data_IF_481599915674
#
_entry.id   IF_481599915674
#
_cell.length_a   1.000
_cell.length_b   1.000
_cell.length_c   1.000
_cell.angle_alpha   90.00
_cell.angle_beta   90.00
_cell.angle_gamma   90.00
#
_symmetry.space_group_name_H-M   'P 1'
#
loop_
_entity.id
_entity.type
_entity.pdbx_description
1 polymer ?
#
# COMPACT_ATOMS: atom_id res chain seq x y z
N UNK A 1 -11.01 1.75 21.23
CA UNK A 1 -10.61 0.52 20.06
C UNK A 1 -10.46 1.62 19.18
N UNK A 2 -9.53 0.83 18.33
CA UNK A 2 -8.50 2.07 17.39
C UNK A 2 -9.30 2.04 16.13
N UNK A 3 -10.58 2.01 15.26
CA UNK A 3 -10.91 1.96 14.11
C UNK A 3 -10.23 3.04 12.98
N UNK A 4 -9.50 3.79 13.71
CA UNK A 4 -7.97 4.27 12.18
C UNK A 4 -7.36 2.72 11.91
N UNK A 5 -7.22 1.24 12.35
CA UNK A 5 -6.50 0.61 11.74
C UNK A 5 -7.29 -0.24 10.91
N UNK A 6 -8.40 -0.30 11.28
CA UNK A 6 -9.12 -1.46 10.62
C UNK A 6 -9.42 -1.37 8.52
N UNK A 7 -9.80 -0.29 8.12
CA UNK A 7 -9.37 0.31 6.83
C UNK A 7 -8.36 -0.02 6.14
N UNK A 8 -7.01 0.67 7.20
CA UNK A 8 -6.15 0.27 6.29
C UNK A 8 -5.46 -1.18 6.58
N UNK A 9 -6.13 -2.29 7.63
CA UNK A 9 -5.80 -4.19 7.74
C UNK A 9 -6.44 -4.61 6.06
N UNK A 10 -7.69 -3.77 6.02
CA UNK A 10 -9.13 -4.20 5.33
C UNK A 10 -8.29 -3.98 3.42
N UNK A 11 -7.67 -2.94 3.35
CA UNK A 11 -6.75 -2.69 2.37
C UNK A 11 -6.02 -3.49 2.17
N UNK A 12 -5.02 -3.37 2.65
CA UNK A 12 -3.64 -4.33 2.88
C UNK A 12 -3.70 -5.76 2.52
N UNK A 13 -5.34 -6.49 3.08
CA UNK A 13 -5.46 -7.89 2.82
C UNK A 13 -6.14 -7.92 1.81
N UNK A 14 -6.70 -6.38 1.16
CA UNK A 14 -7.43 -7.05 -0.81
C UNK A 14 -6.03 -6.31 -1.82
N UNK A 15 -5.08 -5.49 -1.19
CA UNK A 15 -3.96 -5.84 -1.98
C UNK A 15 -3.29 -6.93 -2.63
N UNK A 16 -2.86 -8.12 -1.32
CA UNK A 16 -2.61 -9.24 -1.13
C UNK A 16 -3.21 -10.25 -1.71
N UNK A 17 -4.80 -10.07 -2.43
CA UNK A 17 -5.14 -10.77 -2.54
C UNK A 17 -5.62 -10.56 -3.88
N UNK A 18 -5.08 -9.86 -5.09
CA UNK A 18 -5.40 -8.82 -6.64
C UNK A 18 -4.12 -9.32 -6.70
N UNK A 19 -4.42 -9.63 -8.36
CA UNK A 19 -3.02 -9.88 -9.45
C UNK A 19 -2.47 -8.65 -9.38
N UNK A 20 -1.18 -8.31 -8.59
CA UNK A 20 -0.57 -7.33 -8.96
C UNK A 20 -0.39 -6.48 -9.92
N UNK A 21 -0.57 -5.58 -9.96
CA UNK A 21 -0.43 -3.97 -11.06
C UNK A 21 -1.62 -4.03 -12.05
N UNK A 22 -2.79 -5.05 -11.57
CA UNK A 22 -4.04 -4.48 -12.03
C UNK A 22 -4.54 -3.77 -11.40
N UNK A 23 -5.81 -2.74 -11.87
CA UNK A 23 -6.22 -1.66 -11.35
C UNK A 23 -6.83 -1.85 -10.14
N UNK A 24 -7.36 -2.81 -9.24
CA UNK A 24 -7.84 -3.02 -8.47
C UNK A 24 -6.37 -2.86 -6.84
N UNK A 25 -5.46 -3.68 -7.36
CA UNK A 25 -4.19 -3.59 -6.93
C UNK A 25 -3.44 -2.23 -6.94
N UNK A 26 -3.39 -1.15 -8.05
CA UNK A 26 -3.09 0.12 -7.47
C UNK A 26 -3.98 0.63 -7.08
N UNK A 27 -5.45 1.16 -7.10
CA UNK A 27 -6.05 1.30 -6.18
C UNK A 27 -5.74 1.06 -5.24
N UNK A 28 -5.87 -0.20 -4.71
CA UNK A 28 -5.82 -0.60 -3.56
C UNK A 28 -4.19 0.72 -2.70
N UNK A 29 -3.32 0.44 -3.39
CA UNK A 29 -1.55 0.73 -3.31
C UNK A 29 -2.25 2.33 -2.65
N UNK A 30 -2.82 3.05 -3.62
CA UNK A 30 -3.49 4.47 -3.40
C UNK A 30 -4.11 4.84 -2.08
N UNK A 31 -4.49 4.06 -1.96
CA UNK A 31 -6.00 4.14 -0.44
C UNK A 31 -5.04 4.03 0.56
N UNK A 32 -4.03 3.25 0.78
CA UNK A 32 -3.06 2.86 1.92
C UNK A 32 -1.92 4.39 1.49
N UNK A 33 -1.74 4.51 0.84
CA UNK A 33 -0.98 5.82 0.63
C UNK A 33 -2.06 6.75 1.80
N UNK A 34 -2.76 6.80 1.46
CA UNK A 34 -4.09 7.98 1.63
C UNK A 34 -4.44 8.26 3.52
N UNK A 35 -4.70 6.44 3.69
CA UNK A 35 -5.08 6.09 4.69
C UNK A 35 -3.83 6.45 5.80
N UNK A 36 -2.64 6.12 4.89
CA UNK A 36 -1.61 6.09 6.46
C UNK A 36 -1.73 5.32 6.77
N UNK A 37 -0.69 4.95 8.35
CA UNK A 37 -0.87 4.10 9.53
C UNK A 37 0.25 3.46 9.62
N UNK A 38 0.57 2.36 10.56
CA UNK A 38 1.70 1.77 10.68
C UNK A 38 1.50 0.10 9.68
N UNK A 39 0.25 -0.25 9.68
CA UNK A 39 -0.01 -1.43 8.67
C UNK A 39 -0.13 -0.95 7.56
N UNK A 40 -0.01 0.04 6.89
CA UNK A 40 -0.35 0.34 5.42
C UNK A 40 1.62 1.09 5.34
N UNK A 41 2.35 1.52 6.14
CA UNK A 41 3.74 1.85 5.64
C UNK A 41 4.08 0.15 5.86
N UNK A 42 4.19 -0.54 6.91
CA UNK A 42 4.74 -2.00 6.64
C UNK A 42 4.45 -2.60 5.48
N UNK A 43 3.06 -2.88 5.21
CA UNK A 43 2.96 -3.31 3.92
C UNK A 43 4.09 -3.01 2.96
N UNK A 44 3.75 -1.33 2.67
CA UNK A 44 4.10 -1.02 1.13
C UNK A 44 5.71 -0.87 1.54
N UNK A 45 6.12 -0.69 2.47
CA UNK A 45 7.77 -1.10 2.76
C UNK A 45 8.24 -2.22 2.42
N UNK A 46 7.76 -3.13 2.36
CA UNK A 46 7.63 -5.04 2.05
C UNK A 46 7.60 -5.21 0.93
N UNK A 47 6.49 -4.74 0.51
CA UNK A 47 6.40 -4.61 -1.21
C UNK A 47 7.45 -3.74 -1.75
N UNK A 48 7.28 -2.55 -1.68
CA UNK A 48 8.96 -2.43 -2.26
C UNK A 48 9.87 -2.71 -2.07
N UNK A 49 10.46 -3.68 -1.19
CA UNK A 49 11.71 -4.60 -0.98
C UNK A 49 11.23 -5.69 -2.20
N UNK A 50 10.14 -5.90 -2.53
CA UNK A 50 9.90 -7.13 -3.31
C UNK A 50 9.73 -6.94 -4.96
N UNK A 51 9.61 -6.15 -4.82
CA UNK A 51 9.38 -5.36 -6.58
C UNK A 51 10.65 -5.00 -6.82
N UNK A 52 10.88 -5.17 -8.61
CA UNK A 52 12.02 -4.85 -9.03
C UNK A 52 12.33 -3.22 -8.97
N UNK A 53 12.99 -3.31 -8.90
CA UNK A 53 13.22 -1.00 -9.58
C UNK A 53 13.15 -0.69 -10.60
N UNK A 54 12.28 0.34 -10.33
CA UNK A 54 11.89 1.53 -10.97
C UNK A 54 10.94 0.55 -12.31
N UNK A 55 10.31 -0.61 -11.85
CA UNK A 55 8.75 -0.82 -12.45
C UNK A 55 7.69 -0.30 -12.25
N UNK A 56 6.80 0.05 -13.13
CA UNK A 56 5.62 0.72 -12.75
C UNK A 56 5.11 0.80 -11.06
N UNK A 57 4.91 -0.72 -11.12
CA UNK A 57 4.09 -1.40 -9.41
C UNK A 57 5.50 -0.90 -8.38
N UNK A 58 7.03 -0.45 -8.43
CA UNK A 58 7.29 -0.31 -7.99
C UNK A 58 7.47 1.75 -7.70
N UNK A 59 7.45 2.33 -8.44
CA UNK A 59 6.80 3.50 -8.71
C UNK A 59 6.06 3.61 -7.55
N UNK A 60 4.65 2.70 -8.12
CA UNK A 60 3.25 3.36 -7.46
C UNK A 60 3.19 2.76 -5.79
N UNK A 61 4.07 2.03 -5.48
CA UNK A 61 4.28 1.41 -3.89
C UNK A 61 4.94 2.71 -3.39
N UNK A 62 6.82 3.50 -3.74
CA UNK A 62 7.03 4.15 -3.32
C UNK A 62 6.21 5.65 -3.03
N UNK A 63 5.94 6.07 -4.60
CA UNK A 63 4.41 7.25 -4.44
C UNK A 63 3.78 7.15 -3.14
N UNK A 64 3.13 6.04 -2.82
CA UNK A 64 2.10 5.61 -2.02
C UNK A 64 2.89 4.90 -0.58
N UNK A 65 3.74 4.76 0.20
CA UNK A 65 4.52 5.18 0.97
C UNK A 65 5.22 6.58 1.30
N UNK A 66 5.37 7.14 0.83
CA UNK A 66 5.42 8.65 0.51
C UNK A 66 4.07 9.26 1.32
N UNK A 67 3.03 8.94 0.77
CA UNK A 67 1.83 9.57 1.07
C UNK A 67 1.67 9.34 2.51
N UNK A 68 1.65 7.79 2.71
CA UNK A 68 1.64 7.14 4.53
C UNK A 68 2.45 7.50 4.96
N UNK A 69 3.80 8.34 5.14
CA UNK A 69 4.04 8.26 6.05
C UNK A 69 4.24 9.53 6.17
N UNK A 70 3.24 10.23 5.90
CA UNK A 70 3.15 12.33 6.25
C UNK A 70 2.09 12.21 6.92
N UNK A 71 1.39 11.18 7.81
CA UNK A 71 -0.03 11.12 8.58
C UNK A 71 0.84 10.81 9.61
#
# INVERSE_FOLDING_TARGET
>A
MNNVNEGALYLVSLAKQVTNGSAVHLAALKALGEAGGPAAQDYLVSLAKQLTNGSALHLATIEALGKASRN
#
